data_IF_422758736238
#
_entry.id   IF_422758736238
#
_cell.length_a   1.000
_cell.length_b   1.000
_cell.length_c   1.000
_cell.angle_alpha   90.00
_cell.angle_beta   90.00
_cell.angle_gamma   90.00
#
_symmetry.space_group_name_H-M   'P 1'
#
loop_
_entity.id
_entity.type
_entity.pdbx_description
1 polymer ?
#
# COMPACT_ATOMS: atom_id res chain seq x y z
N UNK A 1 32.32 5.45 12.19
CA UNK A 1 31.58 6.41 11.36
C UNK A 1 30.49 5.54 12.61
N UNK A 2 29.30 6.05 13.33
CA UNK A 2 28.66 5.91 14.52
C UNK A 2 27.08 5.95 13.64
N UNK A 3 26.98 4.88 13.61
CA UNK A 3 25.19 4.37 12.99
C UNK A 3 24.68 4.99 14.53
N UNK A 4 23.39 6.08 14.10
CA UNK A 4 22.58 6.48 14.93
C UNK A 4 21.22 5.18 14.67
N UNK A 5 21.46 4.44 16.17
CA UNK A 5 19.55 3.53 16.25
C UNK A 5 18.85 4.24 15.69
N UNK A 6 18.07 3.71 14.85
CA UNK A 6 16.91 4.27 14.31
C UNK A 6 15.86 3.53 15.12
N UNK A 7 14.64 4.62 15.51
CA UNK A 7 13.70 3.50 16.32
C UNK A 7 12.70 2.78 15.41
N UNK A 8 12.53 1.83 15.20
CA UNK A 8 11.24 0.71 14.55
C UNK A 8 10.53 0.30 15.60
N UNK A 9 9.19 0.62 14.84
CA UNK A 9 8.11 -0.68 15.52
C UNK A 9 7.49 -1.39 14.52
N UNK A 10 6.47 -1.95 14.82
CA UNK A 10 6.33 -3.56 14.37
C UNK A 10 4.87 -3.77 14.87
N UNK A 11 4.69 -4.46 13.53
CA UNK A 11 2.51 -4.29 13.66
C UNK A 11 2.88 -5.30 12.59
N UNK A 12 2.01 -6.87 13.46
CA UNK A 12 2.20 -7.95 12.34
C UNK A 12 0.23 -8.05 12.51
N UNK A 13 -0.23 -9.11 11.48
CA UNK A 13 -1.08 -9.90 11.04
C UNK A 13 -1.31 -10.95 10.67
N UNK A 14 -2.35 -11.72 10.76
CA UNK A 14 -2.59 -12.71 9.68
C UNK A 14 -2.93 -13.18 8.88
N UNK A 15 -2.47 -13.21 7.72
CA UNK A 15 -3.43 -13.19 5.76
C UNK A 15 -3.44 -14.46 5.48
N UNK A 16 -4.16 -14.48 4.90
CA UNK A 16 -4.92 -15.83 3.85
C UNK A 16 -4.07 -16.06 2.60
N UNK A 17 -3.68 -16.74 2.18
CA UNK A 17 -2.69 -17.08 0.63
C UNK A 17 -4.34 -16.22 -0.42
N UNK A 18 -4.11 -15.60 -1.21
CA UNK A 18 -4.71 -14.66 -1.84
C UNK A 18 -5.44 -13.72 -1.41
N UNK A 19 -5.70 -13.48 -0.16
CA UNK A 19 -5.65 -11.99 0.09
C UNK A 19 -5.26 -10.83 -0.63
N UNK A 20 -5.68 -9.74 -0.54
CA UNK A 20 -4.71 -8.73 -0.45
C UNK A 20 -5.01 -7.48 0.36
N UNK A 21 -3.63 -7.68 0.43
CA UNK A 21 -3.15 -7.63 2.12
C UNK A 21 -2.89 -5.36 1.52
N UNK A 22 -3.41 -4.54 3.04
CA UNK A 22 -3.01 -3.10 3.07
C UNK A 22 -3.02 -2.57 4.14
N UNK A 23 -2.16 -1.35 4.39
CA UNK A 23 -1.90 -0.85 5.33
C UNK A 23 -1.86 0.52 5.03
N UNK A 24 -2.05 1.45 6.37
CA UNK A 24 -2.57 2.65 6.44
C UNK A 24 -1.78 3.42 7.29
N UNK A 25 -1.13 3.88 7.17
CA UNK A 25 0.10 5.04 8.03
C UNK A 25 -0.68 6.78 8.05
N UNK A 26 -1.12 7.32 9.08
CA UNK A 26 -1.22 8.16 8.82
C UNK A 26 0.03 9.23 9.84
N UNK A 27 0.31 10.34 9.81
CA UNK A 27 1.12 11.51 10.36
C UNK A 27 0.51 12.57 10.62
N UNK A 28 -0.13 12.61 12.02
CA UNK A 28 -1.29 13.78 11.76
C UNK A 28 -0.49 14.88 12.20
N UNK A 29 0.92 15.31 12.75
CA UNK A 29 1.38 16.53 12.68
C UNK A 29 2.72 16.26 11.74
N UNK A 30 2.28 15.99 10.11
CA UNK A 30 3.15 16.45 9.31
C UNK A 30 4.02 17.39 8.53
N UNK A 31 5.10 17.31 9.18
CA UNK A 31 6.10 18.63 8.88
C UNK A 31 7.13 18.39 7.73
N UNK A 32 6.74 17.55 6.66
CA UNK A 32 7.32 16.90 5.24
C UNK A 32 8.38 15.88 5.57
N UNK A 33 8.71 15.00 6.77
CA UNK A 33 9.36 14.06 7.21
C UNK A 33 8.88 13.03 7.11
N UNK A 34 9.27 11.86 6.95
CA UNK A 34 8.45 10.86 6.59
C UNK A 34 9.31 9.61 7.59
N UNK A 35 8.46 8.07 7.52
CA UNK A 35 8.61 7.19 8.20
C UNK A 35 9.45 5.95 6.22
N UNK A 36 10.29 4.93 6.73
CA UNK A 36 10.77 4.12 5.47
C UNK A 36 9.45 2.77 6.61
N UNK A 37 8.82 2.28 5.39
CA UNK A 37 8.02 0.39 5.70
C UNK A 37 8.77 -0.49 5.20
N UNK A 38 8.68 -1.39 5.70
CA UNK A 38 8.53 -2.71 5.16
C UNK A 38 7.74 -3.60 5.37
N UNK A 39 6.59 -4.63 4.80
CA UNK A 39 6.45 -5.48 5.41
C UNK A 39 7.20 -7.02 4.67
N UNK A 40 7.07 -7.52 6.08
CA UNK A 40 7.64 -8.99 5.63
C UNK A 40 7.03 -10.17 5.97
N UNK A 41 7.18 -11.18 5.19
CA UNK A 41 6.65 -12.32 5.85
C UNK A 41 7.39 -13.15 7.12
N UNK A 42 6.86 -14.55 7.42
CA UNK A 42 7.52 -15.13 8.54
C UNK A 42 8.75 -15.65 8.39
N UNK A 43 9.20 -15.84 6.95
CA UNK A 43 10.55 -16.18 6.97
C UNK A 43 11.19 -14.53 7.14
N UNK A 44 11.06 -13.83 6.71
CA UNK A 44 11.39 -12.10 7.33
C UNK A 44 11.53 -11.81 5.70
N UNK A 45 11.40 -12.89 4.64
CA UNK A 45 11.49 -12.17 3.16
C UNK A 45 10.76 -10.94 3.00
N UNK A 46 11.36 -9.92 2.32
CA UNK A 46 10.67 -8.54 2.02
C UNK A 46 9.90 -8.70 0.73
N UNK A 47 8.24 -8.44 1.44
CA UNK A 47 7.09 -8.34 0.30
C UNK A 47 7.36 -7.08 -0.30
N UNK A 48 6.77 -6.08 0.29
CA UNK A 48 7.38 -4.45 0.22
C UNK A 48 7.54 -3.54 0.64
N UNK A 49 8.00 -2.67 0.34
CA UNK A 49 8.51 -1.73 1.20
C UNK A 49 8.78 -0.27 0.21
N UNK A 50 8.78 0.98 1.26
CA UNK A 50 9.07 2.05 0.55
C UNK A 50 9.37 3.82 1.18
N UNK A 51 8.90 4.79 1.42
CA UNK A 51 9.01 5.51 1.81
C UNK A 51 7.31 6.25 1.97
N UNK A 52 7.37 6.82 3.13
CA UNK A 52 6.15 7.47 3.30
C UNK A 52 6.61 8.64 3.52
N UNK A 53 6.13 9.85 2.94
CA UNK A 53 6.08 11.42 2.92
C UNK A 53 5.37 11.94 2.78
N UNK A 54 4.34 11.75 3.28
CA UNK A 54 2.35 12.14 3.39
C UNK A 54 1.56 12.13 4.81
N UNK A 55 1.12 12.95 4.86
CA UNK A 55 0.00 13.04 6.36
C UNK A 55 -0.79 11.76 6.08
N UNK A 56 -0.99 10.91 4.66
CA UNK A 56 -1.61 9.71 4.81
C UNK A 56 -0.97 8.91 3.93
N UNK A 57 -1.20 7.92 4.11
CA UNK A 57 -0.57 7.22 2.71
C UNK A 57 -1.63 5.22 3.38
N UNK A 58 -2.37 4.74 2.01
CA UNK A 58 -2.82 3.70 1.75
C UNK A 58 -1.74 3.09 0.71
N UNK A 59 -1.30 2.06 0.94
CA UNK A 59 -0.87 0.52 -0.38
C UNK A 59 -1.46 -0.75 0.19
N UNK A 60 -1.01 -1.26 -0.69
CA UNK A 60 -1.44 -2.99 -1.17
C UNK A 60 -0.40 -4.06 -0.91
N UNK A 61 -0.37 -4.95 -0.81
CA UNK A 61 0.32 -6.28 -1.53
C UNK A 61 -0.61 -6.75 -1.27
N UNK A 62 0.13 -8.22 -2.47
CA UNK A 62 -0.34 -9.19 -2.77
C UNK A 62 0.09 -10.33 -1.67
N UNK A 63 -0.64 -11.05 -1.22
CA UNK A 63 -0.57 -12.01 0.30
C UNK A 63 -0.08 -13.43 -0.76
N UNK A 64 0.93 -14.16 -0.99
CA UNK A 64 1.39 -14.93 -1.91
C UNK A 64 1.24 -16.51 -0.77
N UNK A 65 1.17 -16.57 -0.01
CA UNK A 65 1.36 -17.84 1.60
C UNK A 65 0.01 -17.32 2.35
N UNK A 66 -0.14 -18.31 2.91
CA UNK A 66 -0.85 -17.79 4.46
C UNK A 66 0.39 -17.80 5.54
N UNK A 67 0.02 -16.89 6.48
CA UNK A 67 0.97 -16.39 7.25
C UNK A 67 0.79 -15.45 8.13
N UNK A 68 1.83 -14.88 9.11
CA UNK A 68 1.99 -13.76 9.67
C UNK A 68 2.84 -12.94 8.65
N UNK A 69 1.95 -11.63 8.53
CA UNK A 69 3.07 -10.53 7.95
C UNK A 69 3.46 -9.33 8.61
N UNK A 70 4.82 -8.98 9.02
CA UNK A 70 4.92 -8.16 9.85
C UNK A 70 5.33 -6.97 8.77
N UNK A 71 4.80 -5.70 9.84
CA UNK A 71 5.19 -4.11 8.87
C UNK A 71 6.07 -4.01 9.94
N UNK A 72 6.95 -3.42 9.58
CA UNK A 72 8.18 -2.32 10.52
C UNK A 72 8.42 -1.25 9.88
N UNK A 73 8.14 -0.27 10.53
CA UNK A 73 8.18 1.49 10.57
C UNK A 73 9.30 1.83 11.11
N UNK A 74 10.55 2.76 10.01
CA UNK A 74 11.55 2.59 10.59
C UNK A 74 11.23 4.61 10.47
N UNK A 75 11.37 5.11 11.62
CA UNK A 75 11.70 6.49 11.45
C UNK A 75 12.60 7.50 10.61
N UNK A 76 12.46 7.80 9.72
CA UNK A 76 13.76 8.53 8.85
C UNK A 76 14.23 10.64 9.65
N UNK A 77 13.32 10.38 10.38
CA UNK A 77 13.20 12.10 11.02
C UNK A 77 14.40 12.20 11.92
N UNK A 78 15.32 13.00 13.04
CA UNK A 78 16.01 12.98 13.83
C UNK A 78 15.09 12.88 14.81
N UNK A 79 13.61 13.43 15.26
CA UNK A 79 12.88 13.43 16.27
C UNK A 79 12.21 12.62 15.88
N UNK A 80 11.23 12.18 17.37
CA UNK A 80 10.04 10.93 17.10
C UNK A 80 9.06 11.46 16.83
N UNK A 81 8.72 10.98 15.54
CA UNK A 81 7.09 11.45 15.36
C UNK A 81 6.28 10.73 15.44
N UNK A 82 5.13 11.39 15.65
CA UNK A 82 3.76 10.43 16.18
C UNK A 82 2.60 9.86 15.09
N UNK A 83 2.91 8.55 15.19
CA UNK A 83 1.54 7.96 13.81
C UNK A 83 0.81 7.39 13.88
N UNK A 84 0.23 6.99 13.08
CA UNK A 84 -1.14 5.67 13.60
C UNK A 84 -1.11 4.70 12.30
N UNK A 85 -0.76 3.40 12.59
CA UNK A 85 -0.99 2.54 11.91
C UNK A 85 -1.83 1.56 11.59
N UNK A 86 -2.56 1.13 10.91
CA UNK A 86 -3.42 0.31 10.54
C UNK A 86 -3.49 -0.65 9.37
N UNK A 87 -3.25 -2.44 9.35
CA UNK A 87 -2.87 -3.41 8.79
C UNK A 87 -4.34 -4.09 9.04
N UNK A 88 -4.65 -4.72 7.59
CA UNK A 88 -6.06 -5.37 7.38
C UNK A 88 -5.75 -6.15 5.78
N UNK A 89 -6.77 -7.40 5.62
CA UNK A 89 -6.90 -7.73 4.41
C UNK A 89 -7.81 -7.06 4.07
N UNK A 90 -8.46 -7.06 2.32
CA UNK A 90 -9.44 -6.32 1.79
C UNK A 90 -9.54 -7.77 0.75
N UNK A 91 -10.88 -7.93 0.91
CA UNK A 91 -11.84 -9.05 0.31
C UNK A 91 -11.55 -8.77 -1.38
N UNK A 92 -10.35 -9.81 -2.33
CA UNK A 92 -10.03 -9.15 -3.55
C UNK A 92 -11.19 -9.45 -4.14
N UNK A 93 -11.89 -10.34 -4.54
CA UNK A 93 -12.86 -10.49 -5.62
C UNK A 93 -14.06 -8.90 -5.39
N UNK A 94 -14.20 -8.32 -3.79
CA UNK A 94 -15.18 -7.26 -4.19
C UNK A 94 -14.17 -5.79 -4.81
N UNK A 95 -13.00 -5.68 -4.41
CA UNK A 95 -12.12 -4.89 -5.48
C UNK A 95 -11.93 -5.00 -6.68
N UNK A 96 -11.83 -6.36 -7.30
CA UNK A 96 -11.15 -6.92 -8.67
C UNK A 96 -12.99 -6.32 -9.71
N UNK A 97 -14.11 -6.53 -9.64
CA UNK A 97 -15.24 -6.33 -10.14
C UNK A 97 -15.28 -5.31 -10.27
N UNK A 98 -15.64 -4.17 -9.08
CA UNK A 98 -15.82 -3.08 -9.79
C UNK A 98 -14.56 -2.57 -10.84
N UNK A 99 -13.75 -2.59 -10.33
CA UNK A 99 -11.94 -2.07 -11.28
C UNK A 99 -12.07 -2.78 -12.86
N UNK A 100 -12.87 -3.90 -13.18
CA UNK A 100 -12.89 -4.50 -14.45
C UNK A 100 -13.82 -3.68 -15.32
N UNK A 101 -15.33 -3.55 -14.28
CA UNK A 101 -16.09 -2.65 -15.36
C UNK A 101 -15.64 -1.49 -15.52
N UNK A 102 -15.09 -0.54 -14.63
CA UNK A 102 -14.81 0.99 -14.64
C UNK A 102 -13.69 0.37 -16.02
N UNK A 103 -12.72 -0.15 -16.36
CA UNK A 103 -11.94 -0.44 -17.35
C UNK A 103 -12.41 -0.57 -18.76
N UNK A 104 -13.15 -2.00 -18.70
CA UNK A 104 -13.84 -2.06 -19.99
C UNK A 104 -14.91 -1.27 -20.17
N UNK A 105 -15.72 -0.60 -19.36
CA UNK A 105 -16.55 1.21 -19.45
C UNK A 105 -15.91 2.21 -20.34
N UNK A 106 -14.42 2.03 -19.48
CA UNK A 106 -13.58 3.34 -20.45
C UNK A 106 -12.90 2.68 -21.85
N UNK A 107 -12.57 1.71 -22.23
CA UNK A 107 -12.28 1.18 -23.28
C UNK A 107 -13.41 1.47 -23.99
N UNK A 108 -14.67 0.99 -23.85
CA UNK A 108 -16.07 1.32 -25.29
C UNK A 108 -15.92 2.60 -25.27
N UNK A 109 -15.89 3.84 -24.21
CA UNK A 109 -16.24 5.01 -24.54
C UNK A 109 -14.99 5.46 -25.32
N UNK A 110 -13.69 4.99 -25.22
CA UNK A 110 -13.05 5.44 -26.16
C UNK A 110 -12.67 4.41 -27.69
N UNK A 111 -13.41 3.37 -27.68
CA UNK A 111 -13.40 3.10 -28.98
C UNK A 111 -15.16 3.65 -29.70
N UNK A 112 -16.27 3.65 -28.68
CA UNK A 112 -16.89 4.47 -29.84
C UNK A 112 -16.85 5.76 -30.09
N UNK A 113 -16.38 6.79 -29.63
CA UNK A 113 -15.67 7.99 -29.49
C UNK A 113 -15.04 7.76 -30.85
N UNK A 114 -13.61 6.82 -31.14
CA UNK A 114 -13.43 7.17 -32.32
C UNK A 114 -14.25 6.62 -33.33
N UNK A 115 -14.67 5.66 -33.54
CA UNK A 115 -15.75 5.47 -34.25
C UNK A 115 -16.15 6.45 -34.79
N UNK A 116 -17.01 7.32 -33.46
CA UNK A 116 -17.80 8.61 -34.23
C UNK A 116 -16.89 9.69 -34.69
N UNK A 117 -15.99 9.56 -34.56
CA UNK A 117 -14.61 10.63 -35.23
C UNK A 117 -14.65 10.28 -36.93
N UNK A 118 -14.25 8.70 -36.46
CA UNK A 118 -13.78 8.39 -38.06
C UNK A 118 -14.98 8.46 -39.26
N UNK A 119 -16.31 8.88 -38.67
CA UNK A 119 -17.60 8.71 -39.46
C UNK A 119 -18.16 10.17 -39.93
N UNK A 120 -17.13 11.20 -39.35
CA UNK A 120 -17.45 12.65 -39.24
C UNK A 120 -16.24 12.83 -40.28
N UNK A 121 -15.44 11.74 -40.41
CA UNK A 121 -14.43 12.58 -41.68
C UNK A 121 -14.97 12.00 -42.90
#
# INVERSE_FOLDING_TARGET
MTLKQTESDEISLYFEAGDIGYHKVTIPEFDGQGFFYRIVDDNYDIISKGLIQAKMSIRYFDVKESGMYTMILSNTAKEKMNYQVEIGSTDSMNISIPTGVMFVGGLLLLFTSYIKLKIIE
#
